data_IF_877142046510
#
_entry.id   IF_877142046510
#
_cell.length_a   1.000
_cell.length_b   1.000
_cell.length_c   1.000
_cell.angle_alpha   90.00
_cell.angle_beta   90.00
_cell.angle_gamma   90.00
#
_symmetry.space_group_name_H-M   'P 1'
#
loop_
_entity.id
_entity.type
_entity.pdbx_description
1 polymer ?
#
# COMPACT_ATOMS: atom_id res chain seq x y z
N UNK A 1 23.40 4.55 -46.60
CA UNK A 1 22.13 6.26 -45.82
C UNK A 1 21.66 5.47 -44.96
N UNK A 2 22.43 5.51 -43.38
CA UNK A 2 21.78 6.26 -42.34
C UNK A 2 21.48 7.16 -41.56
N UNK A 3 19.64 7.34 -41.66
CA UNK A 3 18.60 8.19 -41.24
C UNK A 3 18.96 8.51 -39.72
N UNK A 4 19.70 9.26 -39.45
CA UNK A 4 19.61 9.47 -37.68
C UNK A 4 18.48 10.42 -37.41
N UNK A 5 17.59 9.40 -35.87
CA UNK A 5 16.20 10.02 -35.57
C UNK A 5 16.80 10.82 -34.33
N UNK A 6 16.52 12.01 -35.04
CA UNK A 6 16.41 13.24 -33.70
C UNK A 6 15.27 13.38 -32.86
N UNK A 7 15.79 13.24 -31.54
CA UNK A 7 14.39 13.05 -30.81
C UNK A 7 13.75 14.40 -30.75
N UNK A 8 12.65 14.39 -30.43
CA UNK A 8 11.35 15.77 -30.03
C UNK A 8 10.31 15.52 -29.59
N UNK A 9 10.35 15.73 -28.23
CA UNK A 9 9.33 15.46 -27.38
C UNK A 9 8.15 14.77 -27.22
N UNK A 10 7.73 14.78 -26.17
CA UNK A 10 6.13 13.91 -25.44
C UNK A 10 5.75 13.50 -25.83
N UNK A 11 5.05 14.33 -27.03
CA UNK A 11 3.84 14.30 -27.91
C UNK A 11 3.73 12.61 -29.42
N UNK A 12 5.33 11.84 -29.28
CA UNK A 12 5.12 10.78 -30.09
C UNK A 12 4.67 9.64 -29.79
N UNK A 13 4.56 9.07 -27.89
CA UNK A 13 4.50 7.83 -27.38
C UNK A 13 2.94 7.98 -27.41
N UNK A 14 2.29 8.86 -27.10
CA UNK A 14 0.45 8.97 -27.09
C UNK A 14 0.13 8.66 -28.43
N UNK A 15 0.80 9.37 -29.23
CA UNK A 15 0.04 9.40 -30.66
C UNK A 15 -0.04 7.68 -31.13
N UNK A 16 1.11 7.21 -30.77
CA UNK A 16 1.29 5.29 -30.94
C UNK A 16 0.82 4.60 -30.36
N UNK A 17 0.60 4.84 -29.51
CA UNK A 17 -0.21 4.35 -28.39
C UNK A 17 -1.77 4.35 -28.52
N UNK A 18 -2.38 5.39 -29.26
CA UNK A 18 -3.52 5.72 -29.70
C UNK A 18 -3.74 5.17 -30.99
N UNK A 19 -2.74 5.15 -32.07
CA UNK A 19 -2.77 4.02 -33.29
C UNK A 19 -3.41 3.10 -32.71
N UNK A 20 -2.79 1.92 -32.07
CA UNK A 20 -2.30 0.81 -31.89
C UNK A 20 -3.85 -0.03 -31.13
N UNK A 21 -3.99 1.23 -30.30
CA UNK A 21 -5.67 0.98 -29.39
C UNK A 21 -6.77 0.98 -29.99
N UNK A 22 -6.83 1.89 -31.23
CA UNK A 22 -7.77 2.53 -32.63
C UNK A 22 -7.90 1.28 -33.14
N UNK A 23 -6.62 0.42 -33.75
CA UNK A 23 -6.62 -0.72 -34.32
C UNK A 23 -6.90 -2.01 -33.65
N UNK A 24 -6.43 -2.16 -32.74
CA UNK A 24 -7.36 -3.37 -31.61
C UNK A 24 -8.62 -3.52 -31.59
N UNK A 25 -9.01 -2.15 -30.80
CA UNK A 25 -10.42 -1.73 -30.41
C UNK A 25 -11.40 -2.03 -32.21
N UNK A 26 -11.11 -1.47 -33.03
CA UNK A 26 -11.64 -2.18 -34.46
C UNK A 26 -11.35 -3.90 -35.07
N UNK A 27 -10.03 -4.17 -34.50
CA UNK A 27 -10.16 -5.53 -34.87
C UNK A 27 -10.93 -6.69 -34.12
N UNK A 28 -11.05 -6.16 -33.06
CA UNK A 28 -11.60 -6.65 -31.50
C UNK A 28 -13.30 -6.90 -31.96
N UNK A 29 -13.68 -5.49 -32.07
CA UNK A 29 -15.00 -5.07 -32.24
C UNK A 29 -15.69 -5.79 -33.74
N UNK A 30 -14.85 -5.88 -34.85
CA UNK A 30 -15.46 -5.81 -35.69
C UNK A 30 -15.06 -8.01 -36.32
N UNK A 31 -13.92 -8.08 -35.64
CA UNK A 31 -13.52 -9.52 -36.06
C UNK A 31 -13.93 -10.84 -35.10
N UNK A 32 -13.69 -9.84 -33.59
CA UNK A 32 -13.78 -10.87 -32.44
C UNK A 32 -15.31 -10.73 -31.81
N UNK A 33 -16.30 -9.97 -32.13
CA UNK A 33 -17.60 -9.66 -32.19
C UNK A 33 -17.81 -9.51 -30.79
N UNK A 34 -16.92 -8.58 -29.81
CA UNK A 34 -16.58 -8.61 -28.43
C UNK A 34 -17.29 -6.87 -28.14
N UNK A 35 -18.18 -6.67 -27.61
CA UNK A 35 -18.99 -5.74 -27.00
C UNK A 35 -18.27 -3.92 -26.99
N UNK A 36 -18.59 -3.20 -27.94
CA UNK A 36 -17.12 -2.19 -27.63
C UNK A 36 -17.62 -1.25 -26.44
N UNK A 37 -18.68 -1.58 -25.33
CA UNK A 37 -18.69 -0.94 -24.00
C UNK A 37 -17.38 -1.49 -23.30
N UNK A 38 -17.73 -3.35 -22.86
CA UNK A 38 -17.10 -3.98 -22.37
C UNK A 38 -15.47 -4.21 -22.80
N UNK A 39 -14.68 -3.29 -23.88
CA UNK A 39 -13.78 -3.25 -24.41
C UNK A 39 -13.02 -2.05 -23.33
N UNK A 40 -14.32 -1.22 -23.45
CA UNK A 40 -13.89 0.45 -22.88
C UNK A 40 -13.42 0.44 -21.64
N UNK A 41 -14.56 -0.95 -21.06
CA UNK A 41 -14.37 -0.84 -19.72
C UNK A 41 -13.04 -1.64 -19.15
N UNK A 42 -12.31 -2.47 -19.91
CA UNK A 42 -11.19 -3.72 -19.91
C UNK A 42 -9.96 -2.39 -19.75
N UNK A 43 -9.74 -0.96 -20.86
CA UNK A 43 -9.15 -0.35 -21.46
C UNK A 43 -9.05 0.51 -20.53
N UNK A 44 -10.30 1.20 -19.53
CA UNK A 44 -10.53 2.21 -18.79
C UNK A 44 -9.77 1.56 -16.98
N UNK A 45 -9.83 0.39 -16.99
CA UNK A 45 -9.27 -0.43 -15.77
C UNK A 45 -7.48 -0.84 -16.22
N UNK A 46 -7.75 -0.94 -17.23
CA UNK A 46 -6.34 -1.00 -17.74
C UNK A 46 -5.38 0.10 -17.17
N UNK A 47 -5.39 1.59 -18.04
CA UNK A 47 -5.49 2.79 -17.84
C UNK A 47 -5.03 3.31 -16.35
N UNK A 48 -6.48 2.50 -15.39
CA UNK A 48 -6.51 3.47 -14.11
C UNK A 48 -4.89 1.88 -13.43
N UNK A 49 -4.45 1.18 -13.66
CA UNK A 49 -3.24 0.89 -13.12
C UNK A 49 -1.88 0.95 -13.76
N UNK A 50 -1.70 2.18 -15.15
CA UNK A 50 -0.59 2.16 -15.73
C UNK A 50 0.41 2.79 -15.08
N UNK A 51 1.29 1.98 -14.34
CA UNK A 51 2.47 2.42 -13.36
C UNK A 51 3.75 3.45 -14.18
N UNK A 52 3.45 5.06 -13.77
CA UNK A 52 4.03 5.69 -14.87
C UNK A 52 5.90 4.82 -14.78
N UNK A 53 6.70 4.92 -16.38
CA UNK A 53 7.75 4.37 -16.55
C UNK A 53 9.14 5.52 -16.97
N UNK A 54 10.16 5.29 -16.50
CA UNK A 54 11.23 5.87 -16.82
C UNK A 54 12.19 4.93 -17.43
N UNK A 55 13.00 5.55 -18.26
CA UNK A 55 14.87 5.41 -18.80
C UNK A 55 15.53 5.79 -18.01
N UNK A 56 16.45 4.45 -17.23
CA UNK A 56 17.93 4.86 -16.56
C UNK A 56 18.98 4.34 -18.02
N UNK A 57 19.36 5.47 -18.06
CA UNK A 57 20.80 5.45 -19.24
C UNK A 57 21.66 4.75 -18.44
N UNK A 58 22.66 3.13 -18.38
CA UNK A 58 23.48 3.20 -17.63
C UNK A 58 24.55 2.85 -18.51
N UNK A 59 25.72 2.93 -18.77
CA UNK A 59 26.73 3.32 -19.42
C UNK A 59 26.83 2.02 -20.73
N UNK A 60 25.89 1.05 -20.81
CA UNK A 60 26.25 -0.18 -22.12
C UNK A 60 24.68 -0.13 -22.03
N UNK A 61 23.66 -0.16 -21.58
CA UNK A 61 22.13 -0.77 -21.87
C UNK A 61 21.34 0.63 -21.25
N UNK A 62 20.15 0.70 -21.46
CA UNK A 62 18.81 1.93 -21.64
C UNK A 62 17.83 0.79 -21.13
N UNK A 63 17.43 0.86 -19.98
CA UNK A 63 16.47 -0.31 -19.44
C UNK A 63 15.28 0.72 -19.16
N UNK A 64 14.47 0.23 -19.44
CA UNK A 64 12.52 0.78 -19.19
C UNK A 64 12.10 0.12 -18.24
N UNK A 65 11.92 0.96 -17.01
CA UNK A 65 11.11 0.30 -15.57
C UNK A 65 10.40 1.39 -15.20
N UNK A 66 9.73 0.58 -14.63
CA UNK A 66 8.30 1.43 -13.76
C UNK A 66 9.60 2.29 -12.47
N UNK A 67 8.23 3.17 -12.32
CA UNK A 67 8.59 3.97 -11.03
C UNK A 67 8.83 3.40 -9.25
N UNK A 68 7.71 2.81 -9.63
CA UNK A 68 7.96 1.52 -8.46
C UNK A 68 8.94 0.84 -8.39
N UNK A 69 9.43 0.32 -9.51
CA UNK A 69 10.36 -0.85 -9.91
C UNK A 69 11.82 -0.26 -9.24
N UNK A 70 11.67 0.98 -9.82
CA UNK A 70 12.93 2.12 -9.19
C UNK A 70 12.92 2.11 -7.88
N UNK A 71 11.98 2.68 -7.13
CA UNK A 71 11.75 3.20 -5.91
C UNK A 71 12.32 2.05 -5.07
N UNK A 72 11.88 0.61 -5.52
CA UNK A 72 11.83 -0.55 -4.36
C UNK A 72 13.70 -0.48 -4.39
N UNK A 73 14.01 -0.60 -6.04
CA UNK A 73 15.52 -0.18 -5.76
C UNK A 73 16.25 0.09 -4.83
N UNK A 74 15.77 1.58 -4.05
CA UNK A 74 16.14 2.44 -2.99
C UNK A 74 15.73 1.68 -1.74
N UNK A 75 14.88 0.64 -1.83
CA UNK A 75 13.94 0.17 -0.56
C UNK A 75 13.05 1.38 -0.44
N UNK A 76 12.14 1.60 -0.95
CA UNK A 76 11.00 2.03 -0.62
C UNK A 76 9.84 1.39 -1.75
N UNK A 77 8.65 1.43 -0.71
CA UNK A 77 7.76 0.35 -1.01
C UNK A 77 6.67 1.23 -0.88
N UNK A 78 5.43 0.70 -1.40
CA UNK A 78 3.64 1.41 -1.32
C UNK A 78 3.28 0.85 -0.52
N UNK A 79 2.16 1.27 0.09
CA UNK A 79 1.26 0.50 0.53
C UNK A 79 -0.38 1.61 0.35
N UNK A 80 -0.41 1.86 -1.74
CA UNK A 80 -1.15 2.91 -1.62
C UNK A 80 -3.13 2.51 -1.95
N UNK A 81 -3.17 1.66 -1.74
CA UNK A 81 -4.67 0.45 -1.88
C UNK A 81 -5.33 0.45 -0.35
N UNK A 82 -6.09 -0.27 -0.63
CA UNK A 82 -7.32 -1.16 0.08
C UNK A 82 -5.87 -2.43 0.69
N UNK A 83 -6.22 -2.94 1.71
CA UNK A 83 -5.02 -4.39 2.57
C UNK A 83 -6.06 -5.73 1.85
N UNK A 84 -5.70 -5.97 0.99
CA UNK A 84 -6.09 -7.37 0.31
C UNK A 84 -5.15 -8.26 0.03
N UNK A 85 -5.67 -9.58 -0.03
CA UNK A 85 -4.60 -10.61 -0.28
C UNK A 85 -3.68 -10.22 -1.27
N UNK A 86 -3.67 -9.72 -2.50
CA UNK A 86 -2.77 -9.33 -3.42
C UNK A 86 -2.04 -8.58 -3.22
N UNK A 87 -2.54 -7.41 -2.50
CA UNK A 87 -1.70 -6.02 -1.85
C UNK A 87 -0.76 -6.56 -0.50
N UNK A 88 -1.72 -8.09 0.32
CA UNK A 88 -0.68 -8.42 0.88
C UNK A 88 1.08 -9.40 0.65
N UNK A 89 0.05 -10.09 -0.29
CA UNK A 89 1.23 -11.27 -0.79
C UNK A 89 2.07 -10.15 -1.53
N UNK A 90 1.73 -9.26 -2.30
CA UNK A 90 3.21 -8.11 -2.90
C UNK A 90 4.11 -7.60 -2.06
N UNK A 91 3.64 -7.25 -0.73
CA UNK A 91 4.18 -6.21 -0.05
C UNK A 91 5.27 -7.62 0.84
N UNK A 92 4.69 -8.66 1.06
CA UNK A 92 5.35 -9.71 1.73
C UNK A 92 6.61 -10.05 0.88
N UNK A 93 6.70 -10.21 -0.93
CA UNK A 93 7.20 -10.32 -1.48
C UNK A 93 8.60 -9.60 -1.45
N UNK A 94 8.22 -8.27 -1.32
CA UNK A 94 8.89 -7.38 -1.69
C UNK A 94 9.84 -6.94 -0.05
N UNK A 95 9.21 -7.24 0.74
CA UNK A 95 10.15 -6.55 2.64
C UNK A 95 10.78 -8.19 2.38
N UNK A 96 10.72 -9.83 1.99
CA UNK A 96 11.63 -10.68 1.84
C UNK A 96 12.54 -10.13 1.02
N UNK A 97 12.55 -10.10 -0.50
CA UNK A 97 13.25 -9.73 -1.18
C UNK A 97 14.46 -8.57 -0.99
N UNK A 98 13.76 -7.74 -0.29
CA UNK A 98 14.54 -6.36 0.09
C UNK A 98 15.24 -7.02 1.03
N UNK A 99 14.94 -7.78 2.25
CA UNK A 99 15.35 -8.33 3.21
C UNK A 99 16.71 -9.12 2.71
N UNK A 100 16.38 -10.00 1.75
CA UNK A 100 17.77 -10.88 1.15
C UNK A 100 18.66 -10.68 0.76
N UNK A 101 18.35 -9.16 0.06
CA UNK A 101 19.58 -8.72 -0.84
C UNK A 101 20.64 -7.74 0.13
N UNK A 102 19.78 -7.09 1.25
CA UNK A 102 20.84 -6.57 1.59
C UNK A 102 20.37 -6.23 3.69
N UNK A 103 20.46 -7.35 4.20
CA UNK A 103 20.03 -7.78 5.26
C UNK A 103 20.27 -6.26 6.45
N UNK A 104 19.45 -6.08 7.22
CA UNK A 104 19.55 -5.13 8.18
C UNK A 104 19.41 -3.80 7.83
N UNK A 105 19.40 -3.42 6.27
CA UNK A 105 19.20 -2.16 5.83
C UNK A 105 17.89 -1.67 6.28
N UNK A 106 17.35 -0.06 6.06
CA UNK A 106 16.23 0.10 6.42
C UNK A 106 15.41 -0.35 5.22
N UNK A 107 13.76 -0.33 5.73
CA UNK A 107 12.97 -0.62 4.22
C UNK A 107 11.84 0.22 4.76
N UNK A 108 11.40 1.38 3.68
CA UNK A 108 10.67 2.53 4.00
C UNK A 108 9.13 2.20 3.35
N UNK A 109 7.86 1.73 3.99
CA UNK A 109 6.73 1.63 3.48
C UNK A 109 6.24 2.94 3.34
N UNK A 110 5.68 3.65 1.99
CA UNK A 110 4.86 4.80 2.23
C UNK A 110 3.66 4.39 2.31
N UNK A 111 2.59 4.84 3.05
CA UNK A 111 1.21 4.07 3.23
C UNK A 111 0.34 5.54 3.24
N UNK A 112 -0.62 4.96 2.27
CA UNK A 112 -1.89 5.93 2.15
C UNK A 112 -2.95 4.74 1.87
N UNK A 113 -3.74 4.56 2.72
CA UNK A 113 -4.46 3.31 2.50
C UNK A 113 -6.01 3.36 3.80
N UNK A 114 -7.18 3.23 3.25
CA UNK A 114 -7.91 3.04 3.81
C UNK A 114 -7.91 1.44 5.13
N UNK A 115 -7.07 0.73 5.01
CA UNK A 115 -7.24 -0.50 5.93
C UNK A 115 -7.43 -1.57 5.04
N UNK A 116 -8.13 -2.69 5.87
CA UNK A 116 -8.63 -4.42 4.81
C UNK A 116 -9.02 -4.69 5.38
N UNK A 117 -8.91 -6.26 5.01
CA UNK A 117 -8.39 -7.30 5.44
C UNK A 117 -7.40 -7.50 6.53
N UNK A 118 -7.82 -7.63 7.95
CA UNK A 118 -7.20 -8.19 8.99
C UNK A 118 -6.10 -9.17 8.49
N UNK A 119 -6.61 -10.31 8.21
CA UNK A 119 -5.44 -11.56 7.56
C UNK A 119 -4.77 -11.37 7.15
N UNK A 120 -4.85 -10.60 6.19
CA UNK A 120 -3.73 -10.04 5.08
C UNK A 120 -3.05 -8.94 5.67
N UNK A 121 -3.76 -8.39 6.07
CA UNK A 121 -2.88 -7.26 7.42
C UNK A 121 -1.88 -7.73 8.34
N UNK A 122 -2.62 -8.57 9.21
CA UNK A 122 -1.68 -9.61 10.07
C UNK A 122 -0.61 -10.05 9.46
N UNK A 123 -0.62 -10.54 8.25
CA UNK A 123 0.44 -11.51 7.50
C UNK A 123 1.67 -10.51 7.17
N UNK A 124 1.53 -8.82 6.73
CA UNK A 124 1.89 -8.30 6.64
C UNK A 124 2.76 -7.47 7.55
N UNK A 125 2.17 -7.36 8.91
CA UNK A 125 2.79 -7.26 9.85
C UNK A 125 3.73 -8.46 10.43
N UNK A 126 3.48 -9.61 10.18
CA UNK A 126 4.26 -10.58 10.83
C UNK A 126 5.45 -10.68 9.86
N UNK A 127 5.20 -10.51 8.35
CA UNK A 127 6.63 -10.33 8.37
C UNK A 127 7.22 -8.85 8.01
N UNK A 128 7.26 -8.07 8.33
CA UNK A 128 7.72 -6.75 9.37
C UNK A 128 8.06 -6.96 10.66
N UNK A 129 7.64 -7.99 10.93
CA UNK A 129 8.19 -8.20 12.52
C UNK A 129 9.28 -9.34 12.47
N UNK A 130 9.36 -10.45 11.30
CA UNK A 130 10.53 -11.65 11.07
C UNK A 130 11.38 -11.14 10.41
N UNK A 131 11.17 -10.24 9.54
CA UNK A 131 12.71 -9.75 8.70
C UNK A 131 13.94 -8.96 9.65
N UNK A 132 15.19 -9.31 9.50
CA UNK A 132 16.28 -8.61 10.02
C UNK A 132 16.09 -6.88 10.09
N UNK A 133 15.48 -6.22 8.63
CA UNK A 133 15.95 -5.05 7.97
C UNK A 133 14.65 -4.44 8.78
N UNK A 134 15.05 -3.02 9.59
CA UNK A 134 14.26 -2.40 10.21
C UNK A 134 13.16 -1.81 9.11
N UNK A 135 11.85 -1.63 9.47
CA UNK A 135 10.92 -1.10 8.68
C UNK A 135 10.42 0.26 9.20
N UNK A 136 10.98 1.21 8.29
CA UNK A 136 10.58 2.52 8.24
C UNK A 136 9.17 3.26 8.15
N UNK A 137 8.07 3.48 8.35
CA UNK A 137 6.62 3.12 8.06
C UNK A 137 6.17 5.01 7.85
N UNK A 138 5.60 5.11 6.64
CA UNK A 138 5.44 7.17 6.42
C UNK A 138 4.07 7.27 6.10
N UNK A 139 3.12 7.82 6.71
CA UNK A 139 1.64 8.10 6.58
C UNK A 139 2.05 9.03 5.36
N UNK A 140 1.47 9.21 4.08
CA UNK A 140 1.23 10.29 3.19
C UNK A 140 -0.29 11.00 3.06
N UNK A 141 -1.40 10.01 3.46
CA UNK A 141 -2.29 10.61 3.26
C UNK A 141 -3.22 10.15 4.48
N UNK A 142 -3.40 8.73 3.91
CA UNK A 142 -4.44 8.72 5.12
C UNK A 142 -3.74 6.75 5.60
N UNK A 143 -4.12 7.01 6.71
CA UNK A 143 -3.95 5.41 7.58
C UNK A 143 -4.32 5.14 8.10
N UNK A 144 -5.86 4.45 8.13
CA UNK A 144 -7.10 4.14 8.51
C UNK A 144 -7.47 2.45 9.01
N UNK A 145 -8.17 2.02 9.91
CA UNK A 145 -8.12 0.91 10.71
C UNK A 145 -6.67 -0.41 10.44
N UNK A 146 -6.93 -1.62 9.55
CA UNK A 146 -5.88 -2.22 9.25
C UNK A 146 -4.46 -1.33 8.87
N UNK A 147 -4.68 -0.14 8.30
CA UNK A 147 -3.20 0.54 7.44
C UNK A 147 -2.75 1.35 8.74
N UNK A 148 -3.51 1.70 9.50
CA UNK A 148 -2.88 2.25 10.98
C UNK A 148 -2.18 0.85 11.88
N UNK A 149 -3.02 0.24 11.79
CA UNK A 149 -1.62 -1.15 12.84
C UNK A 149 -0.73 -1.17 12.27
N UNK A 150 -0.35 -1.29 10.72
CA UNK A 150 0.88 -0.97 9.88
C UNK A 150 1.59 -0.14 10.12
N UNK A 151 1.38 1.00 10.07
CA UNK A 151 1.77 2.22 10.52
C UNK A 151 2.71 2.25 11.80
N UNK A 152 2.01 2.12 12.74
CA UNK A 152 2.96 2.04 14.31
C UNK A 152 3.39 0.95 14.16
N UNK A 153 3.47 -0.44 13.75
CA UNK A 153 4.15 -1.59 13.62
C UNK A 153 5.42 -1.46 12.72
N UNK A 154 6.04 -0.16 12.74
CA UNK A 154 7.22 0.15 12.01
C UNK A 154 8.25 0.37 12.79
N UNK A 155 9.35 0.13 12.93
CA UNK A 155 10.13 0.31 13.58
C UNK A 155 10.42 1.28 14.41
N UNK A 156 11.01 1.42 15.89
CA UNK A 156 11.15 2.27 16.87
C UNK A 156 11.58 3.36 16.48
N UNK A 157 11.41 4.84 16.33
CA UNK A 157 11.52 5.91 15.88
C UNK A 157 11.75 6.35 14.37
N UNK A 158 11.13 5.68 13.61
CA UNK A 158 10.98 5.54 12.17
C UNK A 158 9.41 5.59 11.56
N UNK A 159 8.87 5.76 12.64
CA UNK A 159 7.51 5.98 12.07
C UNK A 159 7.35 6.87 11.82
N UNK A 160 6.66 7.72 10.99
CA UNK A 160 6.64 9.45 10.33
C UNK A 160 5.07 9.51 9.60
N UNK A 161 4.70 10.44 10.04
CA UNK A 161 3.41 11.18 9.04
C UNK A 161 3.71 12.30 8.27
N UNK A 162 3.25 12.51 7.66
CA UNK A 162 3.26 13.77 6.29
C UNK A 162 2.52 15.01 7.42
N UNK A 163 2.89 16.53 7.28
CA UNK A 163 1.53 17.24 8.05
C UNK A 163 0.22 17.28 8.01
N UNK A 164 -0.12 16.94 7.03
CA UNK A 164 -1.81 16.57 6.79
C UNK A 164 -2.28 15.69 6.43
N UNK A 165 -1.85 14.04 6.80
CA UNK A 165 -2.49 12.88 7.11
C UNK A 165 -3.22 12.69 7.97
N UNK A 166 -3.58 11.55 8.13
CA UNK A 166 -4.65 11.36 9.08
C UNK A 166 -4.28 10.03 9.88
N UNK A 167 -4.95 9.75 10.86
CA UNK A 167 -4.35 8.32 11.30
C UNK A 167 -5.94 8.18 11.65
N UNK A 168 -5.99 6.72 11.46
CA UNK A 168 -7.58 6.16 12.06
C UNK A 168 -7.45 4.77 12.93
N UNK A 169 -7.78 4.51 14.40
CA UNK A 169 -8.13 3.47 14.46
C UNK A 169 -9.59 3.36 14.85
N UNK A 170 -10.24 2.38 14.56
CA UNK A 170 -11.48 1.69 15.39
C UNK A 170 -11.45 0.12 15.10
N UNK A 171 -12.13 -0.63 15.54
CA UNK A 171 -12.93 -1.70 15.84
C UNK A 171 -12.72 -2.86 14.41
N UNK A 172 -12.35 -3.97 14.62
CA UNK A 172 -12.74 -4.75 12.95
C UNK A 172 -13.96 -4.58 13.08
N UNK A 173 -14.56 -4.64 11.77
CA UNK A 173 -15.75 -4.96 11.29
C UNK A 173 -15.63 -6.39 10.65
N UNK A 174 -16.85 -7.02 11.23
CA UNK A 174 -17.60 -8.68 11.07
C UNK A 174 -18.53 -8.85 10.88
N UNK A 175 -19.11 -10.35 10.40
CA UNK A 175 -20.73 -10.59 10.16
C UNK A 175 -20.34 -11.58 9.87
N UNK A 176 -21.24 -12.73 10.66
CA UNK A 176 -22.01 -13.66 10.01
C UNK A 176 -23.21 -14.39 10.18
N UNK A 177 -23.41 -14.97 9.17
CA UNK A 177 -24.39 -15.99 8.87
C UNK A 177 -24.20 -17.20 8.23
N UNK A 178 -25.58 -18.13 8.75
CA UNK A 178 -25.31 -19.29 9.28
C UNK A 178 -26.15 -19.98 9.95
N UNK A 179 -26.26 -20.85 10.37
CA UNK A 179 -26.65 -21.93 11.95
C UNK A 179 -25.97 -20.65 13.29
N UNK A 180 -26.63 -21.16 14.55
CA UNK A 180 -26.41 -20.33 15.75
C UNK A 180 -25.04 -20.94 15.82
N UNK A 181 -24.18 -21.45 15.94
CA UNK A 181 -23.34 -22.35 15.96
C UNK A 181 -21.94 -21.79 15.32
N UNK A 182 -22.36 -21.53 14.30
CA UNK A 182 -21.80 -21.23 13.25
C UNK A 182 -21.06 -19.39 13.64
N UNK A 183 -22.41 -18.69 13.71
CA UNK A 183 -22.44 -17.45 14.11
C UNK A 183 -21.34 -16.83 15.63
N UNK A 184 -22.00 -18.01 16.41
CA UNK A 184 -20.96 -17.92 17.51
C UNK A 184 -19.34 -18.50 17.63
N UNK A 185 -18.88 -19.12 16.93
CA UNK A 185 -17.55 -19.78 16.42
C UNK A 185 -17.67 -18.33 15.73
N UNK A 186 -17.85 -17.57 14.74
CA UNK A 186 -17.10 -16.80 13.87
C UNK A 186 -17.35 -15.05 14.83
N UNK A 187 -18.09 -14.99 16.00
CA UNK A 187 -18.20 -13.83 16.86
C UNK A 187 -16.94 -13.78 17.72
N UNK A 188 -16.76 -15.37 18.05
CA UNK A 188 -15.75 -15.49 18.72
C UNK A 188 -14.26 -14.79 18.38
N UNK A 189 -14.57 -15.61 17.16
CA UNK A 189 -13.04 -15.22 16.37
C UNK A 189 -12.54 -13.86 15.87
N UNK A 190 -13.36 -12.64 15.46
CA UNK A 190 -14.17 -11.49 15.72
C UNK A 190 -13.11 -10.66 17.32
N UNK A 191 -13.95 -11.31 18.25
CA UNK A 191 -12.97 -10.97 19.02
C UNK A 191 -11.76 -11.36 20.12
N UNK A 192 -11.49 -12.19 19.31
CA UNK A 192 -9.99 -12.55 19.51
C UNK A 192 -9.14 -11.70 18.41
N UNK A 193 -9.36 -11.45 17.41
CA UNK A 193 -8.94 -10.73 16.39
C UNK A 193 -8.70 -8.95 16.78
N UNK A 194 -9.72 -8.72 17.79
CA UNK A 194 -10.13 -7.10 18.19
C UNK A 194 -8.94 -6.95 19.12
N UNK A 195 -9.27 -8.09 19.87
CA UNK A 195 -7.80 -8.46 21.07
C UNK A 195 -6.60 -8.05 21.21
N UNK A 196 -6.44 -8.73 19.80
CA UNK A 196 -5.17 -8.92 19.44
C UNK A 196 -4.80 -7.21 18.34
N UNK A 197 -5.69 -7.24 17.62
CA UNK A 197 -5.06 -5.42 17.15
C UNK A 197 -5.05 -4.54 17.87
N UNK A 198 -5.69 -4.47 19.13
CA UNK A 198 -5.70 -3.37 20.33
C UNK A 198 -4.53 -3.59 20.96
N UNK A 199 -3.56 -4.51 21.31
CA UNK A 199 -2.45 -5.25 21.95
C UNK A 199 -1.86 -4.90 20.81
N UNK A 200 -1.20 -5.02 19.85
CA UNK A 200 -0.14 -4.89 18.89
C UNK A 200 -0.27 -3.21 18.66
N UNK A 201 -1.40 -2.21 19.09
CA UNK A 201 -1.79 -0.79 19.06
C UNK A 201 -1.00 -0.24 20.12
N UNK A 202 -1.28 -1.06 21.57
CA UNK A 202 -0.96 -0.85 22.54
C UNK A 202 0.57 -1.18 22.63
N UNK A 203 1.03 -2.09 22.30
CA UNK A 203 2.33 -2.36 22.53
C UNK A 203 3.39 -1.30 22.00
N UNK A 204 2.73 -1.34 20.86
CA UNK A 204 3.79 -0.32 19.61
C UNK A 204 3.55 0.88 19.77
N UNK A 205 2.72 1.82 20.77
CA UNK A 205 2.05 3.52 20.99
C UNK A 205 2.64 3.61 22.32
N UNK A 206 2.74 2.79 23.09
CA UNK A 206 2.98 2.76 24.50
C UNK A 206 1.86 3.24 25.50
N UNK A 207 0.53 3.36 24.51
CA UNK A 207 -0.56 3.42 25.16
C UNK A 207 -0.99 2.19 26.42
N UNK A 208 -2.02 2.82 27.58
CA UNK A 208 -2.70 1.58 27.63
C UNK A 208 -3.77 0.89 27.34
N UNK A 209 -3.65 -0.15 27.39
CA UNK A 209 -4.44 -1.27 26.57
C UNK A 209 -6.22 -0.86 26.53
N UNK A 210 -6.07 -0.84 27.95
CA UNK A 210 -7.98 0.14 28.10
C UNK A 210 -7.89 1.35 27.37
N UNK A 211 -7.11 2.31 27.24
CA UNK A 211 -7.19 3.31 26.11
C UNK A 211 -7.61 2.99 25.15
N UNK A 212 -6.30 2.30 24.22
CA UNK A 212 -7.03 1.77 22.77
C UNK A 212 -7.98 1.15 22.61
N UNK A 213 -8.50 0.15 23.52
CA UNK A 213 -9.96 -0.14 23.78
C UNK A 213 -11.08 0.75 23.71
N UNK A 214 -11.12 1.77 24.33
CA UNK A 214 -12.18 2.48 24.72
C UNK A 214 -11.68 3.92 23.50
N UNK A 215 -10.83 3.97 22.70
CA UNK A 215 -11.06 5.03 21.88
C UNK A 215 -11.06 4.46 21.07
N UNK A 216 -10.44 2.87 20.17
CA UNK A 216 -10.98 2.38 19.13
C UNK A 216 -12.64 1.70 19.13
N UNK A 217 -13.49 1.68 20.24
CA UNK A 217 -14.91 1.47 20.09
C UNK A 217 -15.52 2.27 18.42
N UNK A 218 -15.03 3.34 18.39
CA UNK A 218 -15.90 4.00 16.75
C UNK A 218 -14.32 4.47 16.49
N UNK A 219 -14.90 5.43 15.38
CA UNK A 219 -13.99 5.48 14.43
C UNK A 219 -12.97 7.17 15.35
N UNK A 220 -11.99 6.49 15.76
CA UNK A 220 -11.12 7.79 16.11
C UNK A 220 -9.83 8.26 15.56
N UNK A 221 -10.36 9.41 14.94
CA UNK A 221 -9.53 10.04 13.86
C UNK A 221 -8.58 11.13 14.91
N UNK A 222 -7.10 11.17 13.96
CA UNK A 222 -5.91 11.48 14.48
C UNK A 222 -5.50 12.31 13.55
N UNK A 223 -4.82 14.02 13.77
CA UNK A 223 -4.18 14.67 12.91
C UNK A 223 -2.61 13.95 12.96
N UNK A 224 -1.88 14.60 12.05
CA UNK A 224 -0.11 13.42 12.24
C UNK A 224 0.12 14.66 13.51
N UNK A 225 -0.37 15.17 14.14
CA UNK A 225 0.81 15.96 15.41
C UNK A 225 -0.22 14.90 16.97
N UNK A 226 -1.57 14.36 16.66
CA UNK A 226 -2.33 13.62 17.69
C UNK A 226 -1.73 12.45 17.41
N UNK A 227 -1.65 12.01 16.22
CA UNK A 227 -0.89 10.60 16.10
C UNK A 227 0.77 10.48 17.17
N UNK A 228 1.01 11.52 16.96
CA UNK A 228 2.56 11.64 17.03
C UNK A 228 2.69 11.61 18.95
N UNK A 229 1.54 12.22 19.37
CA UNK A 229 1.03 12.66 20.76
C UNK A 229 0.88 10.99 21.49
N UNK A 230 -0.60 10.68 20.49
CA UNK A 230 -0.88 9.19 21.14
C UNK A 230 0.18 7.94 20.96
N UNK A 231 1.74 8.25 20.30
CA UNK A 231 2.27 7.09 19.73
C UNK A 231 2.11 6.56 18.58
N UNK A 232 1.04 6.75 17.98
CA UNK A 232 1.49 5.92 16.60
C UNK A 232 2.11 6.52 15.46
N UNK A 233 3.21 7.37 15.59
CA UNK A 233 3.82 7.88 14.79
C UNK A 233 5.36 8.31 15.91
N UNK A 234 6.56 8.51 15.23
CA UNK A 234 7.64 8.76 16.38
C UNK A 234 7.68 10.99 15.80
N UNK A 235 7.97 10.53 14.62
CA UNK A 235 7.98 12.50 13.93
C UNK A 235 6.89 12.34 12.95
N UNK A 236 6.68 14.21 13.06
CA UNK A 236 5.72 14.42 11.60
C UNK A 236 6.44 15.72 10.87
N UNK A 237 7.05 15.00 9.87
CA UNK A 237 7.58 15.61 8.67
C UNK A 237 6.84 16.48 7.73
N UNK A 238 7.81 18.07 7.75
CA UNK A 238 7.71 18.96 7.17
C UNK A 238 8.56 19.68 6.26
N UNK A 239 8.19 19.85 4.99
CA UNK A 239 9.25 20.79 4.98
C UNK A 239 10.49 21.50 5.39
N UNK A 240 11.64 21.65 5.74
CA UNK A 240 12.62 22.07 6.63
C UNK A 240 12.44 24.13 5.38
N UNK A 241 12.36 24.70 6.10
CA UNK A 241 12.22 26.39 5.76
C UNK A 241 14.04 26.54 4.87
#
# INVERSE_FOLDING_TARGET
MRRGFTYKGEGHYIIIYNVYMKDFRKFATSKMGINGMVLDDIVSMQNQYMNPYILEERQLNVTQMDVFSRLMMDRIIFLGTQVDDYTANTLQAQLLYLDSVDPGKDISIYINSPGGSVYAGLGIYDTMQFIQSPVATICTGMAASMAAVLLVAGAEGKRSALQHSRVMIHQPLGGAQGQASDIEITAREILKLKNELYTIIADHSHQPFDKVWADSDRDYWMTALEAKEYGMVDNVLSRKA
#
